data_IF_925124681276
#
_entry.id   IF_925124681276
#
_cell.length_a   1.000
_cell.length_b   1.000
_cell.length_c   1.000
_cell.angle_alpha   90.00
_cell.angle_beta   90.00
_cell.angle_gamma   90.00
#
_symmetry.space_group_name_H-M   'P 1'
#
loop_
_entity.id
_entity.type
_entity.pdbx_description
1 polymer ?
#
# COMPACT_ATOMS: atom_id res chain seq x y z
N UNK A 1 9.59 -19.86 -25.29
CA UNK A 1 8.85 -18.59 -24.22
C UNK A 1 9.67 -17.91 -22.93
N UNK A 2 9.76 -18.68 -22.32
CA UNK A 2 10.77 -18.81 -20.72
C UNK A 2 11.79 -18.18 -20.62
N UNK A 3 12.42 -18.57 -21.74
CA UNK A 3 14.20 -18.35 -21.93
C UNK A 3 14.24 -16.85 -22.09
N UNK A 4 13.26 -15.98 -22.80
CA UNK A 4 13.21 -14.91 -23.21
C UNK A 4 12.98 -13.42 -21.68
N UNK A 5 12.16 -14.59 -20.70
CA UNK A 5 11.59 -13.84 -19.21
C UNK A 5 13.22 -13.81 -18.62
N UNK A 6 13.81 -15.06 -18.88
CA UNK A 6 15.10 -15.19 -17.66
C UNK A 6 16.38 -14.58 -18.80
N UNK A 7 16.59 -14.03 -19.61
CA UNK A 7 17.49 -12.91 -20.42
C UNK A 7 16.78 -11.86 -20.24
N UNK A 8 15.62 -11.51 -19.94
CA UNK A 8 15.30 -9.63 -19.77
C UNK A 8 15.52 -9.99 -18.04
N UNK A 9 15.27 -10.90 -17.29
CA UNK A 9 16.13 -10.43 -15.60
C UNK A 9 17.69 -10.02 -16.02
N UNK A 10 18.15 -10.74 -16.72
CA UNK A 10 19.63 -10.82 -16.62
C UNK A 10 20.57 -9.56 -17.27
N UNK A 11 19.80 -9.11 -17.86
CA UNK A 11 19.82 -7.68 -19.11
C UNK A 11 19.42 -6.44 -17.08
N UNK A 12 18.39 -6.55 -17.17
CA UNK A 12 17.76 -6.09 -15.83
C UNK A 12 18.96 -5.93 -14.81
N UNK A 13 19.53 -6.89 -14.44
CA UNK A 13 20.15 -7.40 -13.18
C UNK A 13 21.70 -6.31 -13.05
N UNK A 14 22.53 -6.91 -14.89
CA UNK A 14 23.31 -6.27 -15.23
C UNK A 14 23.35 -4.56 -15.33
N UNK A 15 21.79 -4.32 -16.15
CA UNK A 15 22.01 -3.02 -15.77
C UNK A 15 21.32 -1.88 -14.76
N UNK A 16 21.31 -2.54 -13.59
CA UNK A 16 20.95 -2.16 -12.35
C UNK A 16 22.53 -2.11 -11.35
N UNK A 17 23.32 -3.39 -11.94
CA UNK A 17 24.56 -3.14 -11.00
C UNK A 17 25.76 -2.22 -11.91
N UNK A 18 25.09 -1.63 -12.99
CA UNK A 18 25.98 -0.24 -13.77
C UNK A 18 25.56 0.50 -13.64
N UNK A 19 23.94 1.26 -12.86
CA UNK A 19 23.48 2.49 -13.07
C UNK A 19 22.67 2.61 -14.39
N UNK A 20 23.06 1.64 -14.95
CA UNK A 20 21.98 1.98 -16.50
C UNK A 20 20.45 1.88 -16.34
N UNK A 21 20.27 2.68 -15.66
CA UNK A 21 18.15 3.18 -15.80
C UNK A 21 17.60 2.82 -16.33
N UNK A 22 18.45 3.37 -17.70
CA UNK A 22 17.37 3.17 -18.36
C UNK A 22 16.55 1.92 -19.28
N UNK A 23 17.95 1.61 -19.78
CA UNK A 23 17.94 -0.49 -19.44
C UNK A 23 17.10 -1.38 -18.82
N UNK A 24 17.71 -1.01 -17.29
CA UNK A 24 17.10 -1.88 -16.47
C UNK A 24 15.23 -1.38 -16.57
N UNK A 25 15.19 -0.12 -17.06
CA UNK A 25 13.74 0.29 -16.85
C UNK A 25 12.71 -0.45 -17.96
N UNK A 26 13.66 -0.31 -19.09
CA UNK A 26 12.86 -1.00 -20.50
C UNK A 26 12.65 -2.43 -20.31
N UNK A 27 13.51 -3.04 -19.45
CA UNK A 27 13.75 -4.38 -19.41
C UNK A 27 12.59 -5.09 -18.29
N UNK A 28 12.35 -4.03 -17.11
CA UNK A 28 11.06 -4.62 -16.43
C UNK A 28 9.89 -3.96 -17.35
N UNK A 29 10.00 -3.06 -18.28
CA UNK A 29 8.58 -2.61 -18.84
C UNK A 29 8.26 -4.11 -19.71
N UNK A 30 9.43 -4.30 -20.49
CA UNK A 30 9.10 -5.68 -21.56
C UNK A 30 8.91 -7.34 -20.86
N UNK A 31 8.93 -6.92 -19.29
CA UNK A 31 8.39 -8.57 -18.26
C UNK A 31 6.86 -8.30 -18.39
N UNK A 32 6.58 -6.83 -17.78
CA UNK A 32 5.34 -6.61 -17.85
C UNK A 32 4.60 -6.59 -19.03
N UNK A 33 4.83 -6.57 -20.41
CA UNK A 33 4.43 -6.61 -21.18
C UNK A 33 4.62 -7.64 -22.55
N UNK A 34 5.55 -8.21 -21.71
CA UNK A 34 4.96 -10.29 -21.67
C UNK A 34 3.72 -10.60 -21.02
N UNK A 35 3.82 -10.30 -19.81
CA UNK A 35 3.07 -10.73 -19.35
C UNK A 35 1.17 -10.21 -20.08
N UNK A 36 1.16 -8.95 -20.42
CA UNK A 36 -0.20 -8.86 -20.98
C UNK A 36 -0.34 -9.22 -22.01
N UNK A 37 0.43 -9.78 -23.24
CA UNK A 37 0.38 -10.19 -24.22
C UNK A 37 0.21 -11.73 -23.89
N UNK A 38 1.07 -12.66 -23.15
CA UNK A 38 0.61 -13.57 -22.97
C UNK A 38 -0.74 -13.79 -21.98
N UNK A 39 -1.60 -12.95 -21.07
CA UNK A 39 -2.84 -13.39 -20.95
C UNK A 39 -3.64 -13.06 -22.06
N UNK A 40 -3.16 -12.37 -23.67
CA UNK A 40 -4.36 -12.13 -24.91
C UNK A 40 -3.89 -13.42 -25.54
N UNK A 41 -3.23 -14.14 -25.23
CA UNK A 41 -3.60 -16.31 -25.84
C UNK A 41 -3.72 -16.68 -24.54
N UNK A 42 -3.64 -16.13 -23.57
CA UNK A 42 -3.66 -17.27 -22.75
C UNK A 42 -4.64 -18.46 -22.79
N UNK A 43 -5.65 -18.57 -23.55
CA UNK A 43 -7.23 -19.13 -23.30
C UNK A 43 -7.03 -19.51 -24.35
N UNK A 44 -5.88 -19.66 -25.55
CA UNK A 44 -6.16 -20.61 -27.00
C UNK A 44 -4.81 -21.68 -26.53
N UNK A 45 -3.88 -21.63 -25.53
CA UNK A 45 -3.20 -22.51 -24.81
C UNK A 45 -3.57 -24.08 -24.77
N UNK A 46 -3.02 -25.16 -24.71
CA UNK A 46 -3.54 -26.78 -24.89
C UNK A 46 -2.82 -26.30 -23.03
N UNK A 47 -4.25 -26.96 -22.47
CA UNK A 47 -4.37 -27.39 -21.02
C UNK A 47 -3.28 -27.87 -20.70
N UNK A 48 -2.36 -29.08 -21.18
CA UNK A 48 -0.69 -29.02 -20.35
C UNK A 48 0.18 -28.07 -20.15
N UNK A 49 -0.53 -26.94 -20.80
CA UNK A 49 0.67 -25.90 -20.67
C UNK A 49 0.32 -25.31 -19.19
N UNK A 50 -0.61 -25.52 -18.36
CA UNK A 50 -0.51 -25.17 -17.28
C UNK A 50 -0.24 -25.31 -15.93
N UNK A 51 0.56 -26.82 -16.51
CA UNK A 51 1.16 -27.59 -15.60
C UNK A 51 2.09 -27.29 -15.65
N UNK A 52 2.84 -27.22 -14.14
CA UNK A 52 3.97 -27.11 -13.54
C UNK A 52 4.78 -28.62 -13.50
N UNK A 53 5.32 -28.49 -15.02
CA UNK A 53 6.36 -30.04 -15.86
C UNK A 53 7.76 -30.10 -14.78
N UNK A 54 7.96 -31.29 -14.86
CA UNK A 54 9.59 -31.39 -13.93
C UNK A 54 10.15 -30.44 -14.24
N UNK A 55 10.94 -30.29 -15.39
CA UNK A 55 11.44 -29.07 -15.93
C UNK A 55 11.19 -27.54 -15.30
N UNK A 56 9.83 -27.75 -14.98
CA UNK A 56 9.82 -26.36 -14.55
C UNK A 56 9.97 -26.39 -13.12
N UNK A 57 9.95 -27.57 -12.85
CA UNK A 57 9.79 -27.37 -11.18
C UNK A 57 11.12 -27.06 -10.75
N UNK A 58 12.11 -28.08 -11.83
CA UNK A 58 13.54 -27.55 -11.44
C UNK A 58 14.44 -25.90 -11.90
N UNK A 59 13.50 -25.67 -12.43
CA UNK A 59 13.74 -23.80 -12.45
C UNK A 59 13.82 -23.49 -10.92
N UNK A 60 15.39 -22.56 -10.86
CA UNK A 60 15.09 -21.45 -9.37
C UNK A 60 14.10 -20.91 -9.14
N UNK A 61 13.17 -20.69 -9.75
CA UNK A 61 11.72 -20.03 -9.45
C UNK A 61 10.52 -20.99 -8.71
N UNK A 62 11.19 -22.25 -9.44
CA UNK A 62 9.92 -23.26 -8.63
C UNK A 62 10.79 -24.16 -7.54
N UNK A 63 12.11 -24.30 -7.91
CA UNK A 63 13.07 -25.46 -6.97
C UNK A 63 12.26 -25.76 -5.10
N UNK A 64 12.73 -24.41 -4.69
CA UNK A 64 12.19 -23.96 -3.06
C UNK A 64 10.73 -24.11 -2.79
N UNK A 65 9.23 -24.37 -4.16
CA UNK A 65 8.29 -24.55 -3.71
C UNK A 65 8.06 -25.62 -2.94
N UNK A 66 6.79 -25.59 -1.63
CA UNK A 66 6.26 -26.84 -1.27
C UNK A 66 5.25 -26.96 -2.51
N UNK A 67 4.77 -28.78 -2.63
CA UNK A 67 3.95 -29.23 -3.22
C UNK A 67 2.56 -28.67 -3.15
N UNK A 68 2.04 -28.16 -2.07
CA UNK A 68 0.96 -27.54 -2.10
C UNK A 68 1.27 -26.26 -2.85
N UNK A 69 2.32 -25.51 -2.26
CA UNK A 69 2.26 -24.20 -3.54
C UNK A 69 2.37 -24.85 -5.23
N UNK A 70 2.84 -25.68 -5.52
CA UNK A 70 2.83 -25.96 -7.03
C UNK A 70 1.82 -26.67 -7.32
N UNK A 71 0.79 -27.18 -6.39
CA UNK A 71 -0.88 -27.43 -6.44
C UNK A 71 -1.36 -26.38 -6.90
N UNK A 72 -1.73 -25.63 -5.75
CA UNK A 72 -2.25 -24.13 -5.82
C UNK A 72 -1.84 -23.40 -7.32
N UNK A 73 -0.86 -23.19 -8.40
CA UNK A 73 0.01 -22.74 -9.09
C UNK A 73 -0.85 -23.47 -10.21
N UNK A 74 -0.82 -24.99 -10.24
CA UNK A 74 -1.22 -25.67 -11.02
C UNK A 74 -2.78 -25.47 -11.40
N UNK A 75 -3.31 -25.27 -10.55
CA UNK A 75 -4.84 -25.34 -10.02
C UNK A 75 -5.68 -24.12 -10.65
N UNK A 76 -4.81 -22.69 -10.62
CA UNK A 76 -5.07 -21.81 -11.09
C UNK A 76 -4.51 -21.10 -12.35
N UNK A 77 -3.24 -22.22 -12.84
CA UNK A 77 -3.00 -21.80 -14.55
C UNK A 77 -2.01 -20.95 -14.07
N UNK A 78 -1.14 -20.72 -12.82
CA UNK A 78 -0.35 -19.48 -12.94
C UNK A 78 0.63 -19.59 -13.15
N UNK A 79 1.84 -20.32 -13.51
CA UNK A 79 3.19 -20.24 -13.45
C UNK A 79 3.90 -19.30 -14.32
N UNK A 80 3.28 -19.07 -15.37
CA UNK A 80 4.13 -17.72 -15.92
C UNK A 80 4.20 -16.91 -15.45
N UNK A 81 2.84 -16.23 -15.00
CA UNK A 81 2.45 -15.24 -14.15
C UNK A 81 3.39 -15.24 -13.14
N UNK A 82 3.70 -16.32 -12.19
CA UNK A 82 4.39 -16.28 -11.09
C UNK A 82 6.10 -16.30 -11.24
N UNK A 83 6.27 -17.05 -12.19
CA UNK A 83 7.88 -17.07 -12.66
C UNK A 83 7.89 -15.33 -13.00
N UNK A 84 7.22 -14.89 -13.48
CA UNK A 84 7.57 -13.06 -13.85
C UNK A 84 7.30 -12.30 -12.77
N UNK A 85 6.48 -12.43 -11.71
CA UNK A 85 6.34 -12.10 -10.28
C UNK A 85 7.40 -12.25 -9.56
N UNK A 86 8.28 -13.47 -9.38
CA UNK A 86 9.27 -13.73 -8.71
C UNK A 86 10.64 -13.16 -9.51
N UNK A 87 10.70 -12.90 -10.94
CA UNK A 87 11.60 -12.37 -11.61
C UNK A 87 11.58 -10.06 -11.21
N UNK A 88 10.47 -10.12 -10.92
CA UNK A 88 10.01 -8.72 -10.35
C UNK A 88 10.40 -8.51 -8.95
N UNK A 89 10.24 -9.56 -8.13
CA UNK A 89 10.37 -9.54 -6.93
C UNK A 89 12.04 -9.23 -6.73
N UNK A 90 12.53 -10.13 -7.35
CA UNK A 90 14.17 -10.16 -7.70
C UNK A 90 14.90 -8.94 -8.05
N UNK A 91 14.37 -8.34 -8.72
CA UNK A 91 14.62 -6.82 -9.78
C UNK A 91 14.69 -5.65 -8.59
N UNK A 92 13.35 -5.47 -7.66
CA UNK A 92 12.36 -5.22 -6.52
C UNK A 92 14.12 -5.79 -5.08
N UNK A 93 13.94 -6.32 -4.93
CA UNK A 93 15.44 -6.39 -3.74
C UNK A 93 16.44 -5.73 -4.68
N UNK A 94 17.08 -5.97 -5.83
CA UNK A 94 18.07 -5.45 -6.01
C UNK A 94 18.64 -3.99 -6.30
N UNK A 95 17.31 -3.50 -6.32
CA UNK A 95 17.36 -1.93 -6.63
C UNK A 95 17.09 -1.34 -5.23
N UNK A 96 16.90 -1.85 -4.36
CA UNK A 96 17.18 -1.42 -2.60
C UNK A 96 18.16 -0.57 -2.26
N UNK A 97 19.39 -0.47 -3.12
CA UNK A 97 20.81 -0.10 -2.79
C UNK A 97 20.76 1.43 -3.43
N UNK A 98 20.63 1.69 -4.59
CA UNK A 98 20.13 2.71 -5.27
C UNK A 98 19.55 2.93 -6.65
N UNK A 99 18.73 1.64 -7.45
CA UNK A 99 17.86 2.39 -8.38
C UNK A 99 16.32 2.11 -7.76
N UNK A 100 16.02 3.24 -7.72
CA UNK A 100 14.66 3.56 -6.46
C UNK A 100 14.05 3.47 -7.98
N UNK A 101 13.67 4.37 -8.84
CA UNK A 101 13.25 4.00 -10.50
C UNK A 101 12.23 3.07 -10.75
N UNK A 102 13.71 2.02 -11.03
CA UNK A 102 13.05 0.77 -11.11
C UNK A 102 12.44 -0.11 -10.09
N UNK A 103 12.72 -0.08 -8.86
CA UNK A 103 11.49 -0.06 -7.77
C UNK A 103 10.28 0.17 -8.03
N UNK A 104 9.90 1.92 -8.16
CA UNK A 104 8.92 2.41 -8.73
C UNK A 104 8.09 2.06 -9.91
N UNK A 105 8.92 1.58 -10.87
CA UNK A 105 8.57 1.12 -11.94
C UNK A 105 7.45 0.19 -11.77
N UNK A 106 8.31 -1.16 -11.36
CA UNK A 106 7.64 -2.30 -10.66
C UNK A 106 6.42 -2.12 -9.85
N UNK A 107 6.46 -1.20 -8.96
CA UNK A 107 5.40 -1.29 -8.40
C UNK A 107 4.05 -0.55 -8.85
N UNK A 108 4.58 0.37 -10.31
CA UNK A 108 3.41 1.17 -11.06
C UNK A 108 3.12 -0.11 -12.28
N UNK A 109 3.77 -0.90 -12.51
CA UNK A 109 3.45 -2.15 -13.69
C UNK A 109 2.48 -2.98 -12.89
N UNK A 110 2.99 -3.67 -11.85
CA UNK A 110 2.23 -4.31 -10.56
C UNK A 110 0.91 -4.31 -10.47
N UNK A 111 0.51 -2.64 -10.13
CA UNK A 111 -0.58 -2.14 -10.33
C UNK A 111 -1.26 -2.05 -11.31
N UNK A 112 -1.00 -1.94 -12.60
CA UNK A 112 -1.33 -1.56 -13.70
C UNK A 112 -1.96 -3.20 -14.06
N UNK A 113 -1.01 -4.21 -13.83
CA UNK A 113 -1.64 -5.84 -14.35
C UNK A 113 -2.58 -5.83 -13.57
N UNK A 114 -2.89 -5.87 -12.28
CA UNK A 114 -3.86 -5.59 -11.00
C UNK A 114 -5.11 -5.25 -11.75
N UNK A 115 -5.00 -3.82 -12.28
CA UNK A 115 -6.19 -3.21 -12.41
C UNK A 115 -6.61 -3.30 -13.87
N UNK A 116 -5.72 -3.86 -14.63
CA UNK A 116 -6.47 -4.41 -16.21
C UNK A 116 -6.77 -5.82 -16.38
N UNK A 117 -5.89 -6.94 -15.85
CA UNK A 117 -5.94 -7.80 -16.37
C UNK A 117 -6.13 -8.95 -14.59
N UNK A 118 -5.91 -8.28 -13.39
CA UNK A 118 -6.54 -9.06 -11.91
C UNK A 118 -7.93 -9.11 -12.47
N UNK A 119 -8.92 -8.20 -12.63
CA UNK A 119 -10.06 -8.02 -12.59
C UNK A 119 -10.78 -9.05 -12.98
N UNK A 120 -10.51 -10.06 -14.14
CA UNK A 120 -10.90 -11.11 -14.78
C UNK A 120 -10.31 -12.48 -14.42
N UNK A 121 -9.36 -11.99 -14.12
CA UNK A 121 -8.65 -13.29 -12.84
C UNK A 121 -7.80 -13.33 -11.73
N UNK A 122 -8.99 -14.03 -11.42
CA UNK A 122 -8.94 -13.59 -9.38
C UNK A 122 -7.25 -14.22 -8.43
N UNK A 123 -6.97 -15.24 -9.23
CA UNK A 123 -5.44 -15.52 -8.99
C UNK A 123 -4.51 -14.96 -9.59
N UNK A 124 -4.77 -14.28 -10.58
CA UNK A 124 -3.85 -13.04 -10.81
C UNK A 124 -4.06 -11.53 -9.73
N UNK A 125 -5.06 -11.64 -9.51
CA UNK A 125 -5.51 -10.17 -8.48
C UNK A 125 -4.66 -10.65 -7.21
N UNK A 126 -5.03 -12.10 -6.67
CA UNK A 126 -4.60 -12.05 -5.48
C UNK A 126 -2.86 -12.62 -5.58
N UNK A 127 -2.56 -12.31 -6.68
CA UNK A 127 -0.86 -12.60 -6.99
C UNK A 127 0.02 -11.33 -7.10
N UNK A 128 -0.77 -10.32 -7.57
CA UNK A 128 -0.38 -9.00 -7.47
C UNK A 128 -0.54 -8.53 -6.21
N UNK A 129 -1.40 -9.13 -5.03
CA UNK A 129 -1.58 -8.37 -3.58
C UNK A 129 -0.27 -8.99 -3.06
N UNK A 130 0.01 -10.45 -3.38
CA UNK A 130 0.98 -10.92 -2.55
C UNK A 130 2.81 -10.42 -2.93
N UNK A 131 2.63 -10.14 -4.23
CA UNK A 131 3.69 -8.97 -4.65
C UNK A 131 4.10 -8.05 -3.87
N UNK A 132 2.74 -6.86 -3.82
CA UNK A 132 3.15 -5.37 -3.31
C UNK A 132 3.60 -6.40 -1.42
N UNK A 133 3.06 -7.07 -1.57
CA UNK A 133 3.12 -7.63 0.70
C UNK A 133 4.92 -7.97 0.54
N UNK A 134 5.25 -8.50 -0.65
CA UNK A 134 6.47 -9.40 -0.85
C UNK A 134 7.69 -8.09 -1.00
N UNK A 135 7.37 -6.69 -1.88
CA UNK A 135 8.14 -5.94 -1.74
C UNK A 135 7.92 -4.91 -0.49
N UNK A 136 7.46 -4.94 -0.06
CA UNK A 136 7.11 -3.94 1.43
C UNK A 136 8.31 -4.71 2.13
N UNK A 137 8.02 -5.56 2.55
CA UNK A 137 8.70 -6.98 3.55
C UNK A 137 10.09 -6.87 3.08
N UNK A 138 10.45 -6.50 1.52
CA UNK A 138 12.05 -6.90 0.79
C UNK A 138 12.39 -5.36 1.05
N UNK A 139 12.11 -4.25 0.87
CA UNK A 139 12.61 -2.43 1.43
C UNK A 139 12.06 -2.39 2.60
N UNK A 140 11.40 -2.77 3.35
CA UNK A 140 11.87 -3.02 5.15
C UNK A 140 12.74 -3.81 5.17
N UNK A 141 13.18 -4.88 4.90
CA UNK A 141 14.57 -5.27 5.35
C UNK A 141 15.37 -5.12 4.94
N UNK A 142 15.73 -4.17 4.00
CA UNK A 142 17.16 -3.38 3.22
C UNK A 142 17.12 -2.51 3.78
N UNK A 143 15.99 -1.44 4.81
CA UNK A 143 15.86 -0.04 4.89
C UNK A 143 15.56 0.87 4.27
N UNK A 144 15.25 0.10 2.90
CA UNK A 144 14.85 1.51 1.66
C UNK A 144 13.09 2.10 2.15
N UNK A 145 13.43 3.02 3.30
CA UNK A 145 12.09 3.63 3.96
C UNK A 145 11.34 4.40 2.57
N UNK A 146 12.24 5.11 1.48
CA UNK A 146 11.80 5.68 -0.04
C UNK A 146 10.75 5.14 -0.61
N UNK A 147 11.61 3.77 -0.84
CA UNK A 147 10.81 3.10 -1.63
C UNK A 147 9.64 2.54 -1.00
N UNK A 148 9.43 2.19 0.49
CA UNK A 148 8.56 1.66 0.99
C UNK A 148 7.23 2.38 0.96
N UNK A 149 7.22 4.04 1.54
CA UNK A 149 6.96 5.15 1.57
C UNK A 149 6.15 5.06 -0.11
N UNK A 150 6.86 5.27 -1.45
CA UNK A 150 6.18 5.15 -2.59
C UNK A 150 5.46 3.97 -2.75
N UNK A 151 5.77 2.62 -1.97
CA UNK A 151 4.99 1.60 -2.09
C UNK A 151 3.78 1.53 -1.70
N UNK A 152 3.60 2.15 0.04
CA UNK A 152 1.87 2.38 0.62
C UNK A 152 1.44 3.19 -0.65
N UNK A 153 1.87 4.11 -1.14
CA UNK A 153 1.19 4.61 -2.01
C UNK A 153 0.71 4.24 -3.38
N UNK A 154 1.49 3.66 -4.07
CA UNK A 154 0.68 2.72 -5.02
C UNK A 154 -0.08 1.53 -4.70
N UNK A 155 0.09 0.58 -3.21
CA UNK A 155 -0.84 -0.03 -3.25
C UNK A 155 -2.59 0.56 -2.90
N UNK A 156 -2.11 1.72 -2.14
CA UNK A 156 -3.09 2.74 -1.50
C UNK A 156 -4.49 2.79 -3.40
N UNK A 157 -3.83 3.24 -4.36
CA UNK A 157 -4.10 3.57 -5.32
C UNK A 157 -4.56 2.29 -6.37
N UNK A 158 -4.17 1.28 -5.93
CA UNK A 158 -4.85 -0.08 -6.34
C UNK A 158 -5.86 -0.29 -5.30
N UNK A 159 -5.76 -0.32 -4.16
CA UNK A 159 -6.99 -0.27 -3.28
C UNK A 159 -8.28 0.59 -3.77
N UNK A 160 -7.58 1.62 -4.19
CA UNK A 160 -9.28 2.70 -4.47
C UNK A 160 -9.81 2.03 -5.83
N UNK A 161 -8.56 1.51 -6.77
CA UNK A 161 -9.24 1.15 -7.96
C UNK A 161 -10.13 0.19 -7.97
N UNK A 162 -10.11 -0.55 -7.39
CA UNK A 162 -10.94 -1.67 -6.67
C UNK A 162 -12.51 -1.85 -5.81
N UNK A 163 -12.62 -0.58 -5.59
CA UNK A 163 -13.50 0.06 -5.21
C UNK A 163 -14.94 0.01 -5.89
N UNK A 164 -15.92 -0.98 -5.98
CA UNK A 164 -17.02 -0.99 -6.79
C UNK A 164 -16.50 -1.95 -8.11
N UNK A 165 -15.79 -2.89 -7.82
CA UNK A 165 -15.33 -3.96 -8.57
C UNK A 165 -15.62 -5.16 -7.74
N UNK A 166 -15.91 -6.53 -8.52
CA UNK A 166 -16.35 -8.03 -8.01
C UNK A 166 -14.87 -8.05 -6.66
N UNK A 167 -13.80 -7.50 -6.74
CA UNK A 167 -12.50 -7.38 -5.68
C UNK A 167 -12.60 -6.72 -4.78
N UNK A 168 -13.41 -5.74 -4.94
CA UNK A 168 -13.91 -4.90 -3.45
C UNK A 168 -13.62 -5.56 -1.54
N UNK A 169 -13.88 -6.24 -1.70
CA UNK A 169 -13.63 -7.01 0.26
C UNK A 169 -11.87 -7.22 0.12
N UNK A 170 -11.33 -7.02 -1.03
CA UNK A 170 -9.74 -6.72 -0.84
C UNK A 170 -9.53 -5.70 -0.43
N UNK A 171 -10.20 -4.64 -0.86
CA UNK A 171 -9.58 -3.50 -0.06
C UNK A 171 -9.94 -3.53 1.68
N UNK A 172 -10.40 -4.15 2.25
CA UNK A 172 -10.19 -4.74 3.67
C UNK A 172 -8.90 -5.73 3.58
N UNK A 173 -8.48 -6.27 3.01
CA UNK A 173 -7.07 -7.36 3.54
C UNK A 173 -6.02 -5.98 2.92
N UNK A 174 -6.15 -5.32 1.88
CA UNK A 174 -4.89 -3.98 1.81
C UNK A 174 -4.92 -3.41 2.94
N UNK A 175 -6.16 -2.44 4.01
CA UNK A 175 -6.03 -1.78 4.46
C UNK A 175 -5.29 -2.64 6.32
N UNK A 176 -5.56 -4.00 6.44
CA UNK A 176 -5.01 -5.00 7.12
C UNK A 176 -2.96 -4.88 7.14
N UNK A 177 -3.09 -4.76 5.54
CA UNK A 177 -1.60 -4.62 5.27
C UNK A 177 -0.71 -3.60 5.53
N UNK A 178 -1.79 -2.60 5.43
CA UNK A 178 -1.34 -1.05 5.72
C UNK A 178 -0.54 -0.92 7.44
N UNK A 179 -2.04 -1.89 8.09
CA UNK A 179 -1.19 -1.50 9.25
C UNK A 179 0.17 -2.82 9.84
N UNK A 180 -0.08 -3.79 9.17
CA UNK A 180 0.77 -4.24 9.56
C UNK A 180 2.25 -3.87 9.19
N UNK A 181 2.71 -3.78 8.01
CA UNK A 181 3.54 -3.23 7.36
C UNK A 181 3.93 -2.02 8.06
N UNK A 182 2.91 -1.40 8.44
CA UNK A 182 3.33 0.26 9.06
C UNK A 182 4.17 -0.14 10.41
N UNK A 183 3.73 -1.25 11.27
CA UNK A 183 4.04 -1.11 12.47
C UNK A 183 5.15 -1.74 12.36
N UNK A 184 5.43 -2.88 11.17
CA UNK A 184 7.10 -3.90 11.16
C UNK A 184 7.98 -2.87 10.57
N UNK A 185 7.27 -1.57 10.04
CA UNK A 185 8.34 -0.27 10.01
C UNK A 185 9.09 0.40 10.97
N UNK A 186 7.34 0.37 12.02
CA UNK A 186 8.06 1.73 13.30
C UNK A 186 8.97 0.52 14.33
N UNK A 187 8.60 -0.64 14.52
CA UNK A 187 9.46 -1.73 15.06
C UNK A 187 11.08 -1.71 14.49
N UNK A 188 11.00 -1.03 13.78
CA UNK A 188 12.66 -0.72 13.04
C UNK A 188 12.92 0.55 13.39
N UNK A 189 12.59 1.53 13.90
CA UNK A 189 12.81 2.48 13.82
C UNK A 189 12.16 3.53 13.07
N UNK A 190 11.55 2.90 12.13
CA UNK A 190 10.84 3.70 10.58
C UNK A 190 9.41 4.27 11.09
N UNK A 191 9.53 5.21 12.41
CA UNK A 191 7.73 5.48 12.93
C UNK A 191 7.24 6.28 11.59
N UNK A 192 8.03 7.26 11.14
CA UNK A 192 7.28 7.58 9.50
C UNK A 192 6.34 6.74 8.77
N UNK A 193 6.78 5.50 8.79
CA UNK A 193 6.09 4.63 7.58
C UNK A 193 4.91 3.95 8.33
N UNK A 194 4.73 4.28 9.86
CA UNK A 194 3.18 4.12 10.16
C UNK A 194 2.23 5.06 10.31
N UNK A 195 3.29 6.58 9.85
CA UNK A 195 2.13 7.83 9.98
C UNK A 195 1.54 8.13 8.31
N UNK A 196 2.98 7.44 7.43
CA UNK A 196 2.75 7.29 6.09
C UNK A 196 1.22 6.15 5.86
N UNK A 197 1.40 4.65 6.60
CA UNK A 197 0.66 3.94 5.98
C UNK A 197 -0.57 4.13 7.00
N UNK A 198 -0.84 4.87 7.78
CA UNK A 198 -2.13 5.34 8.62
C UNK A 198 -2.91 6.47 7.68
N UNK A 199 -2.26 7.68 7.22
CA UNK A 199 -2.31 8.80 5.92
C UNK A 199 -3.05 7.65 5.14
N UNK A 200 -2.20 7.07 4.41
CA UNK A 200 -2.86 6.22 3.10
C UNK A 200 -4.13 5.48 3.67
N UNK A 201 -4.25 5.33 4.39
CA UNK A 201 -5.59 4.36 4.96
C UNK A 201 -6.79 5.16 5.01
N UNK A 202 -6.61 6.34 5.86
CA UNK A 202 -7.24 7.95 6.36
C UNK A 202 -7.79 7.99 4.57
N UNK A 203 -7.04 8.42 3.75
CA UNK A 203 -7.56 8.63 2.13
C UNK A 203 -8.08 7.80 1.83
N UNK A 204 -7.47 6.15 2.41
CA UNK A 204 -8.61 5.55 1.20
C UNK A 204 -9.90 5.27 2.07
N UNK A 205 -10.47 5.54 3.36
CA UNK A 205 -11.60 5.63 4.14
C UNK A 205 -12.43 6.56 3.44
N UNK A 206 -11.77 8.11 3.25
CA UNK A 206 -12.52 8.79 2.88
C UNK A 206 -13.44 8.66 1.71
N UNK A 207 -12.29 7.83 0.34
CA UNK A 207 -12.94 7.69 -0.96
C UNK A 207 -14.01 6.32 -0.29
N UNK A 208 -13.84 5.55 0.05
CA UNK A 208 -14.56 4.53 0.41
C UNK A 208 -15.97 5.06 0.90
N UNK A 209 -16.28 5.59 1.78
CA UNK A 209 -16.92 6.32 2.70
C UNK A 209 -18.38 6.74 1.32
N UNK A 210 -17.62 7.07 0.12
CA UNK A 210 -18.48 7.62 -0.86
C UNK A 210 -19.10 6.55 -1.56
N UNK A 211 -17.75 5.73 -2.04
CA UNK A 211 -18.20 4.71 -3.34
C UNK A 211 -18.57 3.46 -2.79
N UNK A 212 -18.59 2.64 -1.45
CA UNK A 212 -19.02 2.01 -0.94
C UNK A 212 -18.51 1.49 0.44
N UNK A 213 -20.25 2.65 1.00
CA UNK A 213 -20.01 2.86 2.53
C UNK A 213 -20.52 1.79 3.17
N UNK A 214 -20.78 0.51 2.91
CA UNK A 214 -20.59 -0.73 4.15
C UNK A 214 -18.85 -1.19 4.35
N UNK A 215 -17.92 -0.79 3.21
CA UNK A 215 -16.79 -0.91 3.86
C UNK A 215 -15.77 0.16 4.74
N UNK A 216 -16.65 1.02 4.63
CA UNK A 216 -16.24 2.30 5.58
C UNK A 216 -15.96 2.19 7.26
N UNK A 217 -17.44 1.36 7.58
CA UNK A 217 -16.95 1.18 9.54
C UNK A 217 -16.16 0.30 9.38
N UNK A 218 -15.87 -0.98 8.78
CA UNK A 218 -14.71 -1.74 8.98
C UNK A 218 -13.68 -1.14 8.65
N UNK A 219 -13.36 -0.33 7.57
CA UNK A 219 -11.91 0.43 7.59
C UNK A 219 -11.82 1.32 9.00
N UNK A 220 -12.32 2.04 9.25
CA UNK A 220 -12.36 2.60 10.43
C UNK A 220 -11.98 2.58 11.16
N UNK A 221 -12.82 0.95 11.84
CA UNK A 221 -12.31 -0.07 13.00
C UNK A 221 -10.62 -0.71 12.46
N UNK A 222 -10.42 -0.65 11.49
CA UNK A 222 -8.94 -0.90 11.45
C UNK A 222 -7.88 0.05 11.57
N UNK A 223 -8.20 1.12 11.25
CA UNK A 223 -7.41 2.36 11.31
C UNK A 223 -7.51 2.95 12.70
N UNK A 224 -8.59 2.99 13.54
CA UNK A 224 -8.57 2.99 15.06
C UNK A 224 -7.87 2.33 16.23
N UNK A 225 -7.41 1.13 15.28
CA UNK A 225 -6.35 -0.15 16.00
C UNK A 225 -5.28 0.67 15.85
N UNK A 226 -4.76 1.65 15.21
CA UNK A 226 -3.12 2.01 14.72
C UNK A 226 -2.91 2.76 16.38
N UNK A 227 -1.98 2.06 17.06
CA UNK A 227 -1.35 2.56 18.00
C UNK A 227 -0.30 2.36 18.19
N UNK A 228 0.40 2.83 18.54
CA UNK A 228 2.64 2.81 19.44
C UNK A 228 1.87 1.89 20.17
N UNK A 229 3.00 1.07 20.21
CA UNK A 229 3.48 0.56 20.92
C UNK A 229 4.13 1.10 22.45
N UNK A 230 4.21 0.47 23.39
CA UNK A 230 4.98 1.21 24.84
C UNK A 230 5.84 1.85 24.29
N UNK A 231 6.29 3.63 25.31
CA UNK A 231 7.26 3.96 25.38
C UNK A 231 8.93 3.86 25.12
N UNK A 232 9.29 3.18 23.64
CA UNK A 232 10.76 3.44 23.44
C UNK A 232 11.51 4.82 23.02
N UNK A 233 11.84 6.01 24.44
CA UNK A 233 12.50 7.13 24.16
C UNK A 233 12.22 8.29 23.18
N UNK A 234 11.92 8.13 21.85
CA UNK A 234 11.51 8.95 20.75
C UNK A 234 10.06 9.22 20.39
N UNK A 235 8.99 8.87 21.39
CA UNK A 235 8.10 8.71 20.59
C UNK A 235 6.79 9.40 20.84
N UNK A 236 7.26 10.41 21.36
CA UNK A 236 6.07 11.49 21.43
C UNK A 236 5.67 12.28 20.11
N UNK A 237 6.59 12.49 19.21
CA UNK A 237 6.31 13.11 18.40
C UNK A 237 5.59 11.88 17.19
N UNK A 238 5.68 10.54 17.29
CA UNK A 238 4.81 10.05 16.70
C UNK A 238 3.50 9.39 17.03
N UNK A 239 3.09 10.25 18.65
CA UNK A 239 2.26 9.72 18.87
C UNK A 239 0.93 10.89 18.09
N UNK A 240 1.76 12.21 18.48
CA UNK A 240 0.92 13.42 17.61
C UNK A 240 0.51 13.28 16.72
N UNK A 241 1.36 12.31 15.64
CA UNK A 241 1.13 12.49 14.16
C UNK A 241 0.07 11.55 13.67
N UNK A 242 -0.35 10.55 14.87
CA UNK A 242 -1.28 9.53 14.91
C UNK A 242 -2.49 10.31 15.45
N UNK A 243 -2.66 10.48 16.37
CA UNK A 243 -3.53 11.52 16.87
C UNK A 243 -4.00 12.46 15.71
N UNK A 244 -3.38 13.35 14.87
CA UNK A 244 -3.17 14.36 14.22
C UNK A 244 -3.94 13.54 12.96
N UNK A 245 -3.84 12.52 12.38
CA UNK A 245 -4.39 11.76 11.12
C UNK A 245 -5.60 11.41 12.08
N UNK A 246 -6.33 11.19 13.05
CA UNK A 246 -7.57 10.55 13.59
C UNK A 246 -8.12 12.18 13.63
N UNK A 247 -7.76 13.27 14.00
CA UNK A 247 -8.61 14.11 13.64
C UNK A 247 -8.99 14.98 12.17
N UNK A 248 -7.49 14.48 11.42
CA UNK A 248 -7.91 14.79 10.21
C UNK A 248 -9.01 14.15 9.00
N UNK A 249 -9.29 12.79 9.54
CA UNK A 249 -10.00 11.77 9.42
C UNK A 249 -11.53 11.63 9.95
N UNK A 250 -11.54 12.20 11.15
CA UNK A 250 -12.83 12.70 11.27
C UNK A 250 -13.68 13.89 11.13
N UNK A 251 -12.62 14.82 10.68
CA UNK A 251 -12.85 16.47 9.97
C UNK A 251 -13.41 15.95 8.13
N UNK A 252 -12.92 14.62 8.04
CA UNK A 252 -13.12 14.41 6.54
C UNK A 252 -14.85 13.52 6.31
N UNK A 253 -14.76 13.08 7.22
CA UNK A 253 -16.09 12.08 7.67
C UNK A 253 -17.18 13.13 8.03
N UNK A 254 -17.31 14.48 8.49
CA UNK A 254 -17.55 15.12 9.24
C UNK A 254 -18.21 16.21 7.90
N UNK A 255 -16.99 16.48 7.00
CA UNK A 255 -17.35 17.64 6.12
C UNK A 255 -18.22 16.63 4.95
N UNK A 256 -18.30 15.80 4.75
CA UNK A 256 -18.93 14.53 3.78
C UNK A 256 -20.63 14.56 4.45
N UNK A 257 -20.70 14.56 5.79
CA UNK A 257 -21.95 14.40 6.57
C UNK A 257 -22.19 13.14 6.90
N UNK A 258 -20.86 12.31 6.88
CA UNK A 258 -20.82 10.72 7.43
C UNK A 258 -20.32 10.74 9.02
N UNK A 259 -21.45 11.59 10.33
CA UNK A 259 -20.99 12.06 11.17
C UNK A 259 -20.98 11.00 12.44
N UNK A 260 -21.45 10.07 11.89
CA UNK A 260 -21.61 8.60 12.94
C UNK A 260 -20.71 7.74 12.48
N UNK A 261 -19.70 7.76 11.28
CA UNK A 261 -18.37 7.42 10.70
C UNK A 261 -17.38 7.91 11.86
N UNK A 262 -17.86 9.10 12.48
CA UNK A 262 -16.39 9.88 13.01
C UNK A 262 -16.73 9.73 14.60
N UNK A 263 -17.72 8.99 15.06
CA UNK A 263 -18.14 8.56 16.53
C UNK A 263 -16.95 7.69 17.23
N UNK A 264 -16.24 6.81 16.48
CA UNK A 264 -15.30 5.86 17.17
C UNK A 264 -13.78 6.33 17.07
N UNK A 265 -13.83 7.53 16.09
CA UNK A 265 -12.40 8.09 16.02
C UNK A 265 -12.46 9.64 17.54
N UNK A 266 -13.56 10.05 17.39
CA UNK A 266 -14.24 10.77 18.77
C UNK A 266 -14.36 10.21 20.06
N UNK A 267 -14.24 9.25 20.38
CA UNK A 267 -14.20 8.39 21.27
C UNK A 267 -12.95 8.10 21.72
N UNK A 268 -11.94 7.88 20.85
CA UNK A 268 -10.48 7.73 20.78
C UNK A 268 -9.55 9.00 21.59
N UNK A 269 -10.25 9.91 20.21
CA UNK A 269 -9.62 11.30 20.62
C UNK A 269 -10.39 11.89 22.37
N UNK A 270 -11.06 11.54 22.58
CA UNK A 270 -12.23 12.31 24.31
C UNK A 270 -10.80 11.21 25.35
N UNK A 271 -9.99 10.19 24.59
CA UNK A 271 -9.42 10.04 25.97
C UNK A 271 -7.89 10.59 25.98
N UNK A 272 -7.35 11.38 24.58
CA UNK A 272 -5.74 12.12 24.62
C UNK A 272 -5.56 13.53 25.36
N UNK A 273 -4.42 13.61 25.72
CA UNK A 273 -4.39 14.98 26.60
C UNK A 273 -4.91 16.23 25.85
N UNK A 274 -5.19 17.05 26.45
CA UNK A 274 -5.69 18.36 26.00
C UNK A 274 -4.89 19.50 25.27
N UNK A 275 -3.48 19.32 25.99
CA UNK A 275 -2.29 20.15 25.54
C UNK A 275 -1.80 19.40 23.79
N UNK A 276 -1.95 18.02 24.14
CA UNK A 276 -1.91 17.49 22.57
C UNK A 276 -2.74 17.92 22.00
N UNK A 277 -3.99 17.54 21.81
CA UNK A 277 -4.92 18.47 20.83
C UNK A 277 -4.99 19.41 20.65
N UNK A 278 -4.83 20.63 21.80
CA UNK A 278 -4.70 22.13 21.07
C UNK A 278 -3.25 22.11 20.39
N UNK A 279 -2.16 21.46 20.74
CA UNK A 279 -0.94 21.52 19.78
C UNK A 279 -1.03 21.13 18.70
N UNK A 280 -1.97 20.06 18.34
CA UNK A 280 -2.10 19.43 16.60
C UNK A 280 -3.30 20.25 16.23
N UNK A 281 -4.32 20.74 16.54
CA UNK A 281 -4.94 21.75 16.38
C UNK A 281 -4.76 22.75 15.80
N UNK A 282 -3.82 23.68 16.80
CA UNK A 282 -3.09 24.61 16.35
C UNK A 282 -2.12 24.96 15.00
N UNK A 283 -1.24 23.30 15.23
CA UNK A 283 -0.32 23.37 13.77
C UNK A 283 -0.89 22.72 12.49
N UNK A 284 -2.17 22.53 12.26
CA UNK A 284 -3.34 21.98 11.58
C UNK A 284 -4.03 23.13 10.61
N UNK A 285 -4.06 24.28 11.65
CA UNK A 285 -4.22 25.61 11.17
C UNK A 285 -3.52 26.43 10.67
N UNK A 286 -2.29 26.27 10.96
CA UNK A 286 -1.05 27.31 10.88
C UNK A 286 -0.73 27.11 9.23
N UNK A 287 -0.94 25.22 9.11
CA UNK A 287 -0.56 24.40 7.91
C UNK A 287 -1.48 25.02 6.43
N UNK A 288 -0.81 25.83 5.44
CA UNK A 288 -1.77 26.32 4.18
C UNK A 288 -1.28 25.71 3.35
N UNK A 289 -0.32 25.33 3.24
CA UNK A 289 0.37 24.91 1.70
C UNK A 289 0.04 23.16 1.30
N UNK A 290 -0.54 22.66 0.86
CA UNK A 290 -0.97 21.35 0.07
C UNK A 290 0.18 20.54 -0.43
N UNK A 291 1.31 21.74 -0.40
CA UNK A 291 2.72 20.46 -1.17
C UNK A 291 3.83 21.24 -0.63
N UNK A 292 4.51 20.38 -0.20
CA UNK A 292 6.15 20.49 0.65
C UNK A 292 6.91 21.16 -1.00
N UNK A 293 7.86 22.29 -0.69
CA UNK A 293 8.66 22.93 -1.04
C UNK A 293 9.43 22.18 -2.35
N UNK A 294 9.78 20.91 -1.41
CA UNK A 294 10.59 20.07 -2.05
C UNK A 294 9.74 19.04 -3.44
N UNK A 295 10.67 18.59 -4.47
CA UNK A 295 9.92 17.91 -5.25
C UNK A 295 10.36 16.43 -5.24
N UNK A 296 8.89 15.77 -4.14
CA UNK A 296 9.16 14.42 -3.96
C UNK A 296 7.98 14.26 -4.26
N UNK A 297 8.48 12.21 -4.58
CA UNK A 297 7.61 11.78 -5.26
C UNK A 297 6.16 11.70 -4.97
N UNK A 298 5.60 11.74 -3.76
CA UNK A 298 4.27 11.98 -3.34
C UNK A 298 3.81 13.24 -3.61
N UNK A 299 4.61 14.56 -3.31
CA UNK A 299 4.31 15.73 -3.41
C UNK A 299 2.96 16.63 -2.28
N UNK A 300 2.40 15.51 -1.42
CA UNK A 300 1.77 15.87 -0.64
C UNK A 300 1.95 16.24 1.13
N UNK A 301 1.52 17.52 1.60
CA UNK A 301 1.94 17.54 2.65
C UNK A 301 0.61 17.19 3.67
N UNK A 302 1.64 16.38 4.81
CA UNK A 302 0.39 15.50 5.81
C UNK A 302 -0.44 16.66 6.37
N UNK A 303 0.40 17.53 6.79
CA UNK A 303 -0.29 18.40 7.81
C UNK A 303 -1.58 19.58 7.13
N UNK A 304 -1.73 19.55 6.05
CA UNK A 304 -2.99 20.31 5.20
C UNK A 304 -4.05 19.40 5.11
N UNK A 305 -5.01 20.55 5.64
CA UNK A 305 -5.99 20.40 5.47
C UNK A 305 -7.04 21.19 4.31
N UNK A 306 -7.62 20.32 2.97
CA UNK A 306 -8.76 20.97 2.61
C UNK A 306 -9.42 22.01 2.98
N UNK A 307 -9.54 23.22 3.03
CA UNK A 307 -11.01 24.40 2.81
C UNK A 307 -12.07 23.68 4.07
N UNK A 308 -12.68 22.31 3.45
CA UNK A 308 -13.82 21.71 3.85
C UNK A 308 -13.66 20.79 5.41
N UNK A 309 -12.52 20.07 5.08
CA UNK A 309 -12.18 19.66 6.25
C UNK A 309 -11.80 20.66 7.62
N UNK A 310 -10.97 21.62 7.06
CA UNK A 310 -10.45 22.84 7.94
C UNK A 310 -11.40 23.61 8.79
N UNK A 311 -13.25 23.54 7.83
CA UNK A 311 -14.05 24.15 8.49
C UNK A 311 -14.66 22.94 9.10
N UNK A 312 -14.32 21.62 9.44
CA UNK A 312 -14.58 20.96 10.53
C UNK A 312 -13.79 21.03 12.11
N UNK A 313 -13.30 21.62 12.05
CA UNK A 313 -11.64 21.70 13.02
C UNK A 313 -12.68 22.15 14.65
N UNK A 314 -13.53 22.98 14.40
CA UNK A 314 -14.17 23.80 15.36
C UNK A 314 -15.41 23.11 15.61
N UNK A 315 -16.05 22.84 15.21
CA UNK A 315 -17.10 21.56 15.07
C UNK A 315 -16.62 20.01 15.79
N UNK A 316 -15.37 19.93 15.15
CA UNK A 316 -15.02 18.32 15.60
C UNK A 316 -14.61 18.70 17.36
N UNK A 317 -13.69 19.64 17.70
CA UNK A 317 -13.29 19.71 18.65
C UNK A 317 -14.25 20.21 20.29
N UNK A 318 -15.23 20.86 19.79
CA UNK A 318 -16.53 21.19 20.42
C UNK A 318 -17.06 19.82 20.90
N UNK A 319 -17.39 18.91 19.55
CA UNK A 319 -18.10 17.64 19.96
C UNK A 319 -16.65 16.72 20.77
N UNK A 320 -15.91 16.51 20.92
CA UNK A 320 -15.04 15.97 21.45
C UNK A 320 -14.93 16.67 22.85
N UNK A 321 -15.20 17.82 23.35
CA UNK A 321 -15.49 18.19 24.91
C UNK A 321 -16.79 17.87 25.39
N UNK A 322 -17.53 17.92 24.52
CA UNK A 322 -18.79 17.61 24.89
C UNK A 322 -19.01 15.91 25.61
N UNK A 323 -18.31 14.96 24.08
CA UNK A 323 -18.17 13.60 24.48
C UNK A 323 -17.31 13.59 26.24
N UNK A 324 -16.35 14.05 26.54
CA UNK A 324 -16.15 13.82 27.58
C UNK A 324 -16.51 14.33 28.63
N UNK A 325 -17.63 15.11 28.63
CA UNK A 325 -18.54 15.71 29.89
C UNK A 325 -19.39 14.50 30.13
N UNK A 326 -19.91 14.17 28.83
CA UNK A 326 -21.09 13.28 29.19
C UNK A 326 -20.47 11.64 29.90
N UNK A 327 -19.15 11.36 29.81
CA UNK A 327 -18.81 10.48 30.31
C UNK A 327 -17.90 10.05 31.65
N UNK A 328 -18.04 11.44 32.19
CA UNK A 328 -17.15 11.72 33.60
C UNK A 328 -18.48 11.28 34.95
#
# INVERSE_FOLDING_TARGET
MCAGSDELQDVARSAITHGDREIAMLAVNSLADFLIEYQAIKQTLPGDWFRVSEEIRQDPDFIALSDSSLSMINEQGLWVERKVFRRLLSLMAQSAHGERDVAHLISIRTREIAGSLGQDTPGLMELCLFSYNSYLRTMLNAGDIRTTYYLFGQYRLLAESLLGTPHEARVLEIARYFKEYGHVGHQRGFSFLLETASFDLMTLIGQTASTAPELAEPLIGIASTFELGPPSGTEKTNTSALVRIKIQLACLLMARGFDNLAIPLIDRLANEDDSLLTAIRDDLIAESRPHYWELIDRGINFLYLPSEQRAMLEPLFATISAHRDQNQ
#
